data_IF_155961971854
#
_entry.id   IF_155961971854
#
_cell.length_a   1.000
_cell.length_b   1.000
_cell.length_c   1.000
_cell.angle_alpha   90.00
_cell.angle_beta   90.00
_cell.angle_gamma   90.00
#
_symmetry.space_group_name_H-M   'P 1'
#
loop_
_entity.id
_entity.type
_entity.pdbx_description
1 polymer ?
#
# COMPACT_ATOMS: atom_id res chain seq x y z
N UNK A 1 -18.17 -15.68 -1.93
CA UNK A 1 -18.21 -14.08 -1.11
C UNK A 1 -16.24 -13.53 -1.07
N UNK A 2 -15.52 -15.10 -1.66
CA UNK A 2 -13.98 -14.65 -1.85
C UNK A 2 -14.06 -14.07 -3.06
N UNK A 3 -14.45 -14.24 -4.58
CA UNK A 3 -14.46 -13.52 -5.52
C UNK A 3 -14.67 -11.55 -5.08
N UNK A 4 -16.11 -11.55 -4.27
CA UNK A 4 -16.51 -10.04 -4.05
C UNK A 4 -15.38 -9.27 -3.24
N UNK A 5 -14.57 -10.25 -2.10
CA UNK A 5 -13.93 -9.38 -1.21
C UNK A 5 -12.18 -9.28 -2.11
N UNK A 6 -11.85 -10.44 -2.86
CA UNK A 6 -10.70 -9.90 -3.65
C UNK A 6 -11.44 -8.57 -4.78
N UNK A 7 -11.97 -8.77 -5.53
CA UNK A 7 -12.33 -7.38 -6.00
C UNK A 7 -12.35 -6.36 -5.32
N UNK A 8 -12.88 -6.08 -4.04
CA UNK A 8 -12.71 -4.93 -3.36
C UNK A 8 -11.54 -4.74 -2.84
N UNK A 9 -10.43 -5.55 -2.25
CA UNK A 9 -9.21 -5.73 -1.67
C UNK A 9 -8.53 -4.78 -2.97
N UNK A 10 -9.00 -5.37 -4.34
CA UNK A 10 -8.02 -4.82 -5.53
C UNK A 10 -7.85 -3.46 -5.86
N UNK A 11 -9.51 -3.23 -5.88
CA UNK A 11 -10.11 -1.86 -5.58
C UNK A 11 -9.37 -0.58 -4.92
N UNK A 12 -9.30 -1.40 -3.57
CA UNK A 12 -8.82 -0.23 -2.49
C UNK A 12 -7.35 0.32 -2.65
N UNK A 13 -6.87 -1.41 -2.97
CA UNK A 13 -4.97 -1.47 -3.34
C UNK A 13 -4.94 0.06 -4.68
N UNK A 14 -5.39 0.07 -5.56
CA UNK A 14 -5.62 0.73 -6.97
C UNK A 14 -6.02 2.09 -6.78
N UNK A 15 -7.24 2.64 -5.54
CA UNK A 15 -7.07 3.59 -5.06
C UNK A 15 -6.60 4.51 -4.00
N UNK A 16 -5.80 3.45 -2.87
CA UNK A 16 -4.54 3.60 -2.11
C UNK A 16 -3.57 4.32 -2.83
N UNK A 17 -3.33 3.41 -4.16
CA UNK A 17 -2.12 4.01 -4.90
C UNK A 17 -2.38 5.41 -5.82
N UNK A 18 -3.25 5.08 -6.36
CA UNK A 18 -4.04 6.58 -6.95
C UNK A 18 -4.07 7.66 -6.28
N UNK A 19 -4.40 7.26 -5.10
CA UNK A 19 -4.81 8.92 -4.13
C UNK A 19 -3.44 9.06 -3.46
N UNK A 20 -2.29 8.28 -3.26
CA UNK A 20 -0.54 8.55 -2.74
C UNK A 20 -0.02 9.01 -3.85
N UNK A 21 -0.38 8.93 -5.00
CA UNK A 21 0.84 9.19 -6.12
C UNK A 21 -0.15 11.01 -6.83
N UNK A 22 -1.03 10.98 -6.85
CA UNK A 22 -1.95 12.53 -6.42
C UNK A 22 -1.51 13.04 -6.00
N UNK A 23 -1.32 12.73 -3.96
CA UNK A 23 -0.99 13.76 -2.93
C UNK A 23 0.44 14.03 -3.34
N UNK A 24 1.25 12.83 -4.19
CA UNK A 24 2.71 13.28 -4.42
C UNK A 24 2.76 14.26 -5.28
N UNK A 25 2.02 14.03 -6.06
CA UNK A 25 1.92 15.18 -7.46
C UNK A 25 1.74 16.73 -6.87
N UNK A 26 0.44 16.68 -5.89
CA UNK A 26 0.22 17.98 -5.46
C UNK A 26 1.11 18.38 -4.31
N UNK A 27 2.10 18.00 -3.84
CA UNK A 27 2.90 18.44 -2.86
C UNK A 27 3.83 18.95 -3.74
N UNK A 28 4.59 18.10 -4.47
CA UNK A 28 5.62 18.43 -5.46
C UNK A 28 5.39 19.95 -6.30
N UNK A 29 3.91 19.86 -6.51
CA UNK A 29 3.84 21.08 -7.37
C UNK A 29 3.20 22.19 -6.12
N UNK A 30 3.30 22.50 -4.92
CA UNK A 30 3.45 23.39 -3.87
C UNK A 30 1.89 23.54 -3.82
N UNK A 31 0.75 22.69 -3.97
CA UNK A 31 -0.58 22.76 -4.18
C UNK A 31 -1.35 23.31 -2.65
N UNK A 32 -2.44 24.42 -2.69
CA UNK A 32 -2.95 24.58 -1.47
C UNK A 32 -4.19 23.27 -1.63
N UNK A 33 -4.41 22.38 -2.46
CA UNK A 33 -5.54 21.48 -2.97
C UNK A 33 -5.17 20.21 -1.73
N UNK A 34 -3.79 20.24 -1.56
CA UNK A 34 -3.66 19.61 -0.62
C UNK A 34 -4.31 19.68 1.22
N UNK A 35 -4.71 20.84 1.17
CA UNK A 35 -5.31 20.75 2.45
C UNK A 35 -6.62 20.59 2.42
N UNK A 36 -7.32 20.53 1.53
CA UNK A 36 -8.73 20.42 1.29
C UNK A 36 -9.02 18.84 1.86
N UNK A 37 -9.89 18.67 3.04
CA UNK A 37 -10.59 17.99 3.46
C UNK A 37 -10.66 16.30 3.01
N UNK A 38 -11.08 16.46 1.39
CA UNK A 38 -11.37 15.37 1.03
C UNK A 38 -9.59 14.45 0.80
N UNK A 39 -8.52 15.35 0.41
CA UNK A 39 -7.22 14.49 0.34
C UNK A 39 -6.76 13.98 1.59
N UNK A 40 -7.12 15.07 3.08
CA UNK A 40 -7.06 14.19 4.52
C UNK A 40 -7.71 13.04 4.92
N UNK A 41 -8.73 13.04 4.17
CA UNK A 41 -9.74 11.72 4.98
C UNK A 41 -9.79 10.52 4.15
N UNK A 42 -9.96 10.86 2.59
CA UNK A 42 -10.36 9.97 1.83
C UNK A 42 -9.05 8.69 2.09
N UNK A 43 -7.91 8.76 1.68
CA UNK A 43 -6.80 8.16 1.89
C UNK A 43 -6.79 6.95 3.47
N UNK A 44 -6.99 7.94 4.53
CA UNK A 44 -7.52 7.08 5.74
C UNK A 44 -8.85 6.05 5.58
N UNK A 45 -9.69 6.49 5.15
CA UNK A 45 -11.12 5.70 4.52
C UNK A 45 -10.45 4.42 3.73
N UNK A 46 -9.38 4.19 2.60
CA UNK A 46 -9.34 3.46 1.80
C UNK A 46 -8.76 2.43 2.50
N UNK A 47 -7.16 3.52 3.14
CA UNK A 47 -6.07 2.34 3.79
C UNK A 47 -6.98 1.73 4.77
N UNK A 48 -7.78 1.80 5.54
CA UNK A 48 -8.85 1.12 6.42
C UNK A 48 -9.51 -0.11 5.21
N UNK A 49 -10.24 0.32 4.80
CA UNK A 49 -11.05 -0.84 3.54
C UNK A 49 -10.14 -1.88 3.58
N UNK A 50 -8.59 -1.17 2.75
CA UNK A 50 -7.45 -1.96 2.14
C UNK A 50 -6.96 -2.98 3.25
N UNK A 51 -6.84 -2.77 4.36
CA UNK A 51 -6.37 -3.53 5.44
C UNK A 51 -7.09 -4.64 6.05
N UNK A 52 -9.09 -3.84 6.17
CA UNK A 52 -9.70 -5.09 6.71
C UNK A 52 -10.13 -5.58 6.27
N UNK A 53 -9.87 -5.49 4.45
CA UNK A 53 -10.06 -6.57 3.04
C UNK A 53 -9.17 -7.67 3.09
N UNK A 54 -7.92 -6.80 3.46
CA UNK A 54 -6.86 -8.40 3.40
C UNK A 54 -7.12 -9.00 4.59
N UNK A 55 -7.36 -8.39 5.95
CA UNK A 55 -7.69 -9.05 6.81
C UNK A 55 -9.06 -10.33 7.20
N UNK A 56 -9.77 -9.71 5.97
CA UNK A 56 -11.22 -10.91 5.94
C UNK A 56 -10.51 -11.88 4.70
N UNK A 57 -9.87 -11.78 3.90
CA UNK A 57 -9.32 -12.86 3.02
C UNK A 57 -7.99 -13.56 3.60
N UNK A 58 -7.64 -13.13 4.95
CA UNK A 58 -6.85 -14.28 5.30
C UNK A 58 -7.64 -15.26 5.84
N UNK A 59 -8.57 -14.75 6.71
CA UNK A 59 -9.66 -15.48 7.11
C UNK A 59 -10.62 -16.41 6.08
N UNK A 60 -10.98 -15.71 5.19
CA UNK A 60 -11.43 -16.73 4.06
C UNK A 60 -10.67 -17.90 3.25
N UNK A 61 -9.41 -17.14 2.98
CA UNK A 61 -8.77 -18.18 2.46
C UNK A 61 -7.82 -19.29 3.20
N UNK A 62 -7.90 -18.66 4.85
CA UNK A 62 -7.26 -19.73 5.56
C UNK A 62 -5.41 -19.64 5.87
N UNK A 63 -5.02 -18.62 4.74
CA UNK A 63 -3.59 -18.37 4.84
C UNK A 63 -3.49 -17.84 5.92
N UNK A 64 -2.22 -17.96 6.66
CA UNK A 64 -1.75 -17.20 8.11
C UNK A 64 -0.19 -16.91 7.68
N UNK A 65 -0.24 -15.80 8.06
CA UNK A 65 1.00 -15.23 7.79
C UNK A 65 1.71 -15.41 9.00
N UNK A 66 3.25 -15.68 8.84
CA UNK A 66 4.15 -15.66 9.88
C UNK A 66 4.12 -17.52 10.08
N UNK A 67 3.58 -18.19 9.46
CA UNK A 67 3.59 -19.68 9.34
C UNK A 67 4.57 -20.35 7.79
N UNK A 68 5.26 -21.39 8.61
CA UNK A 68 6.43 -21.70 7.08
C UNK A 68 6.33 -22.30 5.76
N UNK A 69 4.72 -22.07 5.84
CA UNK A 69 3.86 -22.55 4.92
C UNK A 69 3.69 -21.83 4.29
N UNK A 70 3.86 -20.28 4.67
CA UNK A 70 3.01 -18.99 3.92
C UNK A 70 3.86 -17.73 3.78
N UNK A 71 5.13 -18.54 3.87
CA UNK A 71 6.07 -17.17 3.43
C UNK A 71 6.07 -16.32 2.81
N UNK A 72 5.45 -16.35 1.81
CA UNK A 72 4.81 -15.71 1.06
C UNK A 72 3.89 -14.53 1.51
N UNK A 73 3.19 -14.29 2.20
CA UNK A 73 2.06 -13.61 2.60
C UNK A 73 2.80 -12.62 3.98
N UNK A 74 3.83 -13.50 4.93
CA UNK A 74 4.44 -12.64 5.85
C UNK A 74 5.29 -12.04 4.75
N UNK A 75 5.88 -12.04 3.62
CA UNK A 75 6.44 -10.77 3.11
C UNK A 75 6.15 -10.09 2.12
N UNK A 76 4.96 -10.52 1.80
CA UNK A 76 3.39 -9.61 1.46
C UNK A 76 3.45 -8.29 2.68
N UNK A 77 3.17 -9.09 3.45
CA UNK A 77 2.83 -7.66 4.49
C UNK A 77 3.64 -7.19 5.24
N UNK A 78 5.54 -7.20 4.96
CA UNK A 78 6.59 -6.92 4.97
C UNK A 78 6.76 -5.32 4.32
N UNK A 79 6.20 -5.83 2.88
CA UNK A 79 5.73 -4.91 1.49
C UNK A 79 5.30 -3.78 1.86
N UNK A 80 4.15 -4.44 2.41
CA UNK A 80 2.96 -3.06 2.90
C UNK A 80 3.57 -1.93 3.64
N UNK A 81 4.23 -2.74 4.82
CA UNK A 81 4.54 -2.05 5.77
C UNK A 81 5.90 -1.37 5.18
N UNK A 82 6.50 -1.20 4.50
CA UNK A 82 8.21 -0.70 3.88
C UNK A 82 7.17 0.14 2.90
N UNK A 83 5.95 0.21 2.46
CA UNK A 83 5.24 0.74 1.38
C UNK A 83 4.42 2.09 2.37
N UNK A 84 4.05 1.59 3.76
CA UNK A 84 3.47 2.56 4.39
C UNK A 84 4.43 3.33 4.71
N UNK A 85 5.41 3.44 5.45
CA UNK A 85 6.36 4.04 6.11
C UNK A 85 7.49 4.54 4.82
N UNK A 86 7.53 4.31 3.64
CA UNK A 86 7.93 5.10 3.03
C UNK A 86 7.07 5.82 2.03
N UNK A 87 5.86 5.83 1.87
CA UNK A 87 4.63 6.80 1.41
C UNK A 87 4.70 7.91 2.97
N UNK A 88 4.58 7.52 4.54
CA UNK A 88 4.91 8.44 5.36
C UNK A 88 6.22 9.73 4.53
N UNK A 89 7.44 8.96 4.90
CA UNK A 89 8.47 9.68 4.95
C UNK A 89 8.82 10.90 3.78
N UNK A 90 7.56 10.38 2.21
CA UNK A 90 7.39 10.44 0.76
C UNK A 90 6.67 12.10 1.06
N UNK A 91 5.54 11.73 1.91
CA UNK A 91 4.74 13.34 2.14
C UNK A 91 5.29 13.57 3.26
N UNK A 92 5.41 13.62 4.35
CA UNK A 92 5.77 14.49 5.53
C UNK A 92 7.05 14.01 6.49
N UNK A 93 8.17 13.99 5.55
CA UNK A 93 9.34 13.92 6.09
C UNK A 93 10.78 14.51 5.00
N UNK A 94 11.23 15.60 5.53
CA UNK A 94 12.26 16.10 4.95
C UNK A 94 11.79 17.45 3.85
N UNK A 95 12.71 18.29 3.91
CA UNK A 95 12.52 19.39 2.76
C UNK A 95 13.07 19.13 1.56
N UNK A 96 13.65 18.41 1.41
CA UNK A 96 14.39 18.00 0.11
C UNK A 96 13.57 17.38 -0.95
N UNK A 97 13.11 17.88 -2.26
CA UNK A 97 12.32 17.42 -3.25
C UNK A 97 12.75 15.94 -3.72
N UNK A 98 14.10 16.01 -4.13
CA UNK A 98 15.05 14.59 -4.81
C UNK A 98 14.74 13.47 -3.71
N UNK A 99 15.14 13.54 -2.45
CA UNK A 99 14.83 12.70 -1.88
C UNK A 99 13.56 11.98 -1.24
N UNK A 100 12.09 12.79 -1.57
CA UNK A 100 10.85 12.57 -1.57
C UNK A 100 10.69 11.64 -3.39
N UNK A 101 11.54 12.26 -4.41
CA UNK A 101 10.99 11.50 -5.06
C UNK A 101 11.85 9.96 -5.41
N UNK A 102 12.71 10.01 -4.27
CA UNK A 102 13.75 8.47 -3.84
C UNK A 102 12.27 7.64 -3.23
N UNK A 103 11.98 8.56 -2.06
CA UNK A 103 10.88 7.55 -1.52
C UNK A 103 9.88 7.40 -1.93
N UNK A 104 9.54 8.32 -2.85
CA UNK A 104 7.91 7.67 -3.79
C UNK A 104 8.16 6.55 -4.41
N UNK A 105 9.43 6.50 -5.64
CA UNK A 105 9.59 5.29 -6.05
C UNK A 105 9.79 3.82 -5.78
N UNK A 106 10.44 4.14 -4.62
CA UNK A 106 11.07 3.22 -3.54
C UNK A 106 9.60 2.56 -3.18
N UNK A 107 8.34 3.40 -2.12
CA UNK A 107 7.03 3.28 -2.24
C UNK A 107 6.23 2.33 -3.40
N UNK A 108 6.41 2.75 -4.57
CA UNK A 108 6.05 2.43 -5.96
C UNK A 108 6.43 0.62 -6.25
N UNK A 109 7.61 0.52 -5.91
CA UNK A 109 8.66 -0.43 -5.86
C UNK A 109 8.22 -1.91 -4.79
N UNK A 110 7.96 -1.13 -3.39
CA UNK A 110 7.45 -2.35 -2.71
C UNK A 110 5.86 -2.64 -2.69
N UNK A 111 4.76 -1.44 -3.36
CA UNK A 111 3.77 -2.21 -3.96
C UNK A 111 3.93 -2.78 -5.25
N UNK A 112 4.83 -3.23 -6.21
CA UNK A 112 5.23 -3.70 -7.26
C UNK A 112 5.63 -5.75 -6.35
N UNK A 113 6.14 -5.41 -5.92
CA UNK A 113 7.10 -6.20 -5.32
C UNK A 113 5.34 -7.38 -4.42
N UNK A 114 4.75 -6.52 -3.56
CA UNK A 114 3.79 -7.30 -3.16
C UNK A 114 2.28 -7.57 -4.15
N UNK A 115 2.44 -6.97 -4.73
CA UNK A 115 1.65 -7.74 -6.43
C UNK A 115 2.31 -9.18 -6.79
N UNK A 116 3.47 -8.86 -7.35
CA UNK A 116 4.15 -10.21 -7.25
C UNK A 116 4.13 -11.14 -6.90
N UNK A 117 4.37 -10.87 -5.35
CA UNK A 117 4.44 -11.97 -4.09
C UNK A 117 2.75 -12.42 -4.31
N UNK A 118 1.41 -11.54 -4.41
CA UNK A 118 0.39 -12.42 -4.32
C UNK A 118 -0.19 -12.78 -5.69
N UNK A 119 0.83 -12.87 -6.61
CA UNK A 119 0.45 -13.65 -8.19
C UNK A 119 0.95 -14.44 -7.94
N UNK A 120 2.48 -15.04 -7.76
CA UNK A 120 3.23 -16.33 -7.62
C UNK A 120 3.01 -17.09 -6.32
N UNK A 121 2.54 -16.62 -5.06
CA UNK A 121 2.57 -17.00 -3.78
C UNK A 121 3.61 -17.87 -3.65
N UNK A 122 4.92 -17.34 -3.86
CA UNK A 122 6.21 -17.58 -3.54
C UNK A 122 6.95 -16.60 -2.54
N UNK A 123 7.29 -17.35 -1.87
CA UNK A 123 8.59 -16.74 -1.00
C UNK A 123 9.79 -16.17 -1.72
N UNK A 124 10.35 -14.99 -1.28
CA UNK A 124 11.50 -14.67 -2.48
C UNK A 124 12.72 -14.84 -1.59
N UNK A 125 12.08 -14.67 -0.21
CA UNK A 125 13.51 -14.48 0.55
C UNK A 125 14.17 -15.81 0.94
N UNK A 126 13.30 -16.86 1.51
CA UNK A 126 13.61 -18.40 1.81
C UNK A 126 13.27 -18.72 3.29
#
# INVERSE_FOLDING_TARGET
MYMAMKHLHLVAIALSVLLFVTRYIMMMANSSLLNKKFFKITPHIVDTALLASGVALIFITGFMPFTAGNGWLTEKLTCVLAYIALGYVTLHMGKNKVFKTFAFLGALGWVFLAAQLAVTKTPILG
#
